data_IF_165288227640
#
_entry.id   IF_165288227640
#
_cell.length_a   1.000
_cell.length_b   1.000
_cell.length_c   1.000
_cell.angle_alpha   90.00
_cell.angle_beta   90.00
_cell.angle_gamma   90.00
#
_symmetry.space_group_name_H-M   'P 1'
#
loop_
_entity.id
_entity.type
_entity.pdbx_description
1 polymer ?
#
# COMPACT_ATOMS: atom_id res chain seq x y z
N UNK A 1 9.62 -17.14 -42.90
CA UNK A 1 9.59 -16.69 -41.64
C UNK A 1 9.76 -18.14 -40.63
N UNK A 2 9.25 -19.39 -40.93
CA UNK A 2 9.32 -20.40 -39.48
C UNK A 2 10.77 -20.56 -39.93
N UNK A 3 11.74 -20.50 -40.80
CA UNK A 3 12.59 -20.80 -40.68
C UNK A 3 13.83 -19.84 -39.90
N UNK A 4 13.56 -18.51 -39.91
CA UNK A 4 14.09 -17.45 -39.45
C UNK A 4 13.97 -17.74 -38.16
N UNK A 5 12.71 -17.82 -37.26
CA UNK A 5 13.04 -18.50 -36.12
C UNK A 5 13.03 -19.28 -35.35
N UNK A 6 13.62 -20.37 -35.97
CA UNK A 6 14.75 -21.41 -35.79
C UNK A 6 16.20 -21.19 -35.60
N UNK A 7 16.72 -19.90 -35.73
CA UNK A 7 17.92 -19.80 -35.93
C UNK A 7 18.52 -19.75 -34.47
N UNK A 8 19.88 -19.51 -33.68
CA UNK A 8 20.07 -19.32 -32.20
C UNK A 8 19.66 -18.07 -31.70
N UNK A 9 20.23 -16.94 -32.67
CA UNK A 9 19.52 -15.19 -32.24
C UNK A 9 18.49 -15.37 -32.14
N UNK A 10 17.30 -16.00 -32.68
CA UNK A 10 15.48 -15.92 -32.62
C UNK A 10 15.56 -16.41 -31.49
N UNK A 11 15.65 -17.65 -31.50
CA UNK A 11 15.98 -18.70 -30.19
C UNK A 11 16.12 -18.36 -28.91
N UNK A 12 17.27 -17.60 -28.86
CA UNK A 12 17.77 -16.50 -27.65
C UNK A 12 16.59 -15.47 -27.71
N UNK A 13 16.14 -14.63 -28.20
CA UNK A 13 15.15 -13.61 -28.28
C UNK A 13 14.17 -14.03 -27.55
N UNK A 14 13.30 -15.23 -28.09
CA UNK A 14 12.03 -16.00 -27.78
C UNK A 14 12.16 -16.24 -26.09
N UNK A 15 13.42 -16.74 -25.93
CA UNK A 15 13.50 -17.22 -24.66
C UNK A 15 13.60 -16.33 -23.51
N UNK A 16 14.19 -15.24 -24.10
CA UNK A 16 14.43 -13.91 -23.18
C UNK A 16 12.90 -12.98 -22.77
N UNK A 17 12.21 -13.16 -24.19
CA UNK A 17 10.90 -12.56 -24.26
C UNK A 17 9.79 -13.44 -23.36
N UNK A 18 9.97 -15.00 -23.41
CA UNK A 18 9.55 -15.43 -22.15
C UNK A 18 9.55 -15.11 -21.14
N UNK A 19 11.06 -15.88 -20.69
CA UNK A 19 11.59 -14.88 -19.19
C UNK A 19 11.37 -13.30 -19.26
N UNK A 20 11.02 -12.73 -19.91
CA UNK A 20 10.26 -10.94 -19.29
C UNK A 20 9.03 -10.87 -19.15
N UNK A 21 8.46 -11.93 -19.89
CA UNK A 21 6.99 -11.82 -20.18
C UNK A 21 6.43 -12.59 -18.78
N UNK A 22 7.10 -13.78 -17.90
CA UNK A 22 6.85 -14.27 -16.85
C UNK A 22 6.95 -13.11 -15.82
N UNK A 23 8.42 -12.30 -15.79
CA UNK A 23 8.81 -11.27 -14.78
C UNK A 23 7.31 -9.84 -14.83
N UNK A 24 7.14 -9.76 -16.18
CA UNK A 24 5.85 -8.59 -16.18
C UNK A 24 4.51 -8.92 -16.00
N UNK A 25 4.23 -10.42 -15.90
CA UNK A 25 2.82 -11.46 -15.74
C UNK A 25 3.11 -11.33 -13.58
N UNK A 26 4.14 -11.86 -13.22
CA UNK A 26 4.33 -11.20 -11.93
C UNK A 26 4.12 -10.08 -11.63
N UNK A 27 4.66 -9.35 -12.03
CA UNK A 27 4.74 -7.76 -11.57
C UNK A 27 3.16 -7.14 -12.11
N UNK A 28 2.48 -7.74 -12.76
CA UNK A 28 0.95 -7.25 -13.11
C UNK A 28 -0.07 -7.70 -11.80
N UNK A 29 0.61 -9.30 -11.25
CA UNK A 29 -0.07 -9.60 -10.25
C UNK A 29 -0.01 -9.02 -8.93
N UNK A 30 1.36 -8.43 -8.84
CA UNK A 30 1.81 -7.74 -7.57
C UNK A 30 1.00 -6.40 -7.53
N UNK A 31 0.78 -5.79 -8.73
CA UNK A 31 0.05 -4.92 -8.89
C UNK A 31 -1.26 -4.91 -8.50
N UNK A 32 -1.84 -5.75 -8.91
CA UNK A 32 -3.57 -6.38 -9.14
C UNK A 32 -3.93 -6.75 -7.74
N UNK A 33 -2.57 -7.50 -6.86
CA UNK A 33 -2.96 -7.57 -5.39
C UNK A 33 -2.99 -6.07 -4.30
N UNK A 34 -2.44 -5.11 -4.83
CA UNK A 34 -2.28 -4.09 -4.14
C UNK A 34 -3.77 -3.22 -4.03
N UNK A 35 -4.28 -3.27 -5.46
CA UNK A 35 -5.33 -2.65 -6.05
C UNK A 35 -6.28 -3.70 -5.12
N UNK A 36 -6.22 -4.87 -4.67
CA UNK A 36 -7.59 -5.35 -4.19
C UNK A 36 -7.52 -5.34 -2.96
N UNK A 37 -6.22 -5.50 -1.96
CA UNK A 37 -6.19 -4.83 -0.45
C UNK A 37 -7.00 -3.40 -0.74
N UNK A 38 -6.78 -2.21 -1.58
CA UNK A 38 -7.26 -1.14 -1.53
C UNK A 38 -8.45 -1.12 -1.46
N UNK A 39 -9.00 -1.75 -2.76
CA UNK A 39 -10.66 -1.78 -2.76
C UNK A 39 -11.68 -2.56 -1.53
N UNK A 40 -11.00 -3.70 -0.79
CA UNK A 40 -11.08 -4.95 0.27
C UNK A 40 -11.41 -3.41 1.72
N UNK A 41 -10.07 -2.51 1.77
CA UNK A 41 -10.18 -1.43 2.47
C UNK A 41 -11.39 -0.36 2.23
N UNK A 42 -11.21 -0.28 1.61
CA UNK A 42 -12.65 1.01 0.80
C UNK A 42 -13.79 0.16 0.70
N UNK A 43 -13.83 -0.58 0.22
CA UNK A 43 -15.88 -1.29 0.89
C UNK A 43 -16.18 -1.15 2.51
N UNK A 44 -14.56 -1.71 3.30
CA UNK A 44 -15.52 -1.50 4.76
C UNK A 44 -15.51 -0.27 5.42
N UNK A 45 -14.47 0.84 4.55
CA UNK A 45 -14.91 2.11 4.94
C UNK A 45 -16.11 2.04 4.87
N UNK A 46 -16.35 2.03 3.04
CA UNK A 46 -18.12 2.79 2.56
C UNK A 46 -19.17 2.24 3.62
N UNK A 47 -18.98 0.90 3.97
CA UNK A 47 -19.88 0.00 4.45
C UNK A 47 -19.84 0.71 6.05
N UNK A 48 -19.01 1.13 6.77
CA UNK A 48 -19.00 1.10 8.57
C UNK A 48 -19.06 2.94 8.85
N UNK A 49 -18.26 3.64 8.37
CA UNK A 49 -17.82 4.95 8.49
C UNK A 49 -19.30 6.06 8.50
N UNK A 50 -19.87 5.72 7.84
CA UNK A 50 -21.46 6.67 7.92
C UNK A 50 -22.43 5.75 8.65
N UNK A 51 -22.08 4.24 8.80
CA UNK A 51 -23.49 3.67 9.47
C UNK A 51 -23.42 4.27 11.10
N UNK A 52 -24.94 4.22 11.24
CA UNK A 52 -25.50 4.64 13.00
C UNK A 52 -24.58 3.98 13.74
N UNK A 53 -24.42 5.03 14.83
CA UNK A 53 -23.44 4.16 15.98
C UNK A 53 -24.26 3.03 16.81
N UNK A 54 -23.29 2.24 17.23
CA UNK A 54 -23.87 1.01 18.20
C UNK A 54 -22.86 0.88 19.31
N UNK A 55 -23.04 0.76 20.68
CA UNK A 55 -23.22 0.87 21.84
C UNK A 55 -21.41 -0.59 21.66
N UNK A 56 -20.53 0.43 21.93
CA UNK A 56 -18.99 -0.50 22.00
C UNK A 56 -18.79 -1.61 22.40
N UNK A 57 -19.74 -2.03 23.91
CA UNK A 57 -19.68 -3.57 24.28
C UNK A 57 -20.41 -4.41 23.23
N UNK A 58 -21.65 -3.86 22.26
CA UNK A 58 -21.72 -5.00 21.60
C UNK A 58 -21.00 -5.24 20.58
N UNK A 59 -19.98 -4.84 19.82
CA UNK A 59 -18.74 -5.43 19.30
C UNK A 59 -18.03 -5.95 20.04
N UNK A 60 -17.57 -5.30 20.88
CA UNK A 60 -16.05 -5.76 21.92
C UNK A 60 -16.80 -6.04 23.88
N UNK A 61 -17.47 -7.39 23.78
CA UNK A 61 -18.24 -7.81 24.70
C UNK A 61 -17.18 -8.23 25.72
N UNK A 62 -15.88 -8.88 25.17
CA UNK A 62 -14.71 -9.05 26.29
C UNK A 62 -13.55 -8.34 26.16
N UNK A 63 -13.13 -8.26 27.44
CA UNK A 63 -11.66 -7.96 26.93
C UNK A 63 -10.36 -8.65 26.71
N UNK A 64 -10.40 -9.67 26.70
CA UNK A 64 -9.56 -10.65 26.29
C UNK A 64 -9.89 -11.31 25.01
N UNK A 65 -11.17 -10.99 24.17
CA UNK A 65 -11.66 -11.06 22.67
C UNK A 65 -10.45 -10.93 21.96
N UNK A 66 -10.98 -11.05 20.49
CA UNK A 66 -10.22 -10.74 19.51
C UNK A 66 -11.12 -9.85 18.67
N UNK A 67 -10.40 -8.47 17.97
CA UNK A 67 -10.98 -7.78 17.62
C UNK A 67 -11.67 -7.77 15.97
N UNK A 68 -13.20 -8.17 16.06
CA UNK A 68 -13.75 -8.44 14.87
C UNK A 68 -13.25 -7.21 13.68
N UNK A 69 -12.42 -8.27 12.71
CA UNK A 69 -12.20 -7.38 11.49
C UNK A 69 -13.44 -6.62 10.65
N UNK A 70 -13.96 -7.24 10.27
CA UNK A 70 -14.95 -6.81 9.73
C UNK A 70 -15.67 -5.48 10.25
N UNK A 71 -15.48 -5.08 11.28
CA UNK A 71 -16.56 -4.21 12.39
C UNK A 71 -15.02 -2.66 12.24
N UNK A 72 -13.90 -3.04 11.55
CA UNK A 72 -13.05 -1.87 11.67
C UNK A 72 -13.59 -0.70 11.27
N UNK A 73 -13.25 0.61 11.32
CA UNK A 73 -14.50 1.52 10.97
C UNK A 73 -15.93 1.52 11.20
N UNK A 74 -16.13 1.03 12.04
CA UNK A 74 -17.82 0.94 12.70
C UNK A 74 -17.70 2.39 13.77
N UNK A 75 -18.91 2.60 13.61
CA UNK A 75 -18.89 4.06 14.26
C UNK A 75 -19.66 3.52 15.95
N UNK A 76 -19.13 3.64 16.72
CA UNK A 76 -19.83 3.22 18.07
C UNK A 76 -19.58 4.29 19.17
N UNK A 77 -20.74 4.25 20.19
CA UNK A 77 -20.70 4.74 21.29
C UNK A 77 -20.29 4.56 22.81
N UNK A 78 -19.58 4.84 23.51
CA UNK A 78 -19.44 4.56 25.07
C UNK A 78 -19.95 5.25 26.06
N UNK A 79 -19.90 5.06 26.92
CA UNK A 79 -20.26 5.79 28.15
C UNK A 79 -19.08 5.72 29.63
N UNK A 80 -18.45 6.55 29.98
CA UNK A 80 -17.80 6.23 31.10
C UNK A 80 -17.18 7.85 31.30
N UNK A 81 -15.91 7.41 31.99
CA UNK A 81 -15.19 8.66 32.83
C UNK A 81 -13.69 8.45 32.05
N UNK A 82 -12.95 9.45 31.65
CA UNK A 82 -11.59 9.67 31.40
C UNK A 82 -10.82 9.22 32.51
N UNK A 83 -9.76 8.67 32.13
CA UNK A 83 -8.57 8.51 33.59
C UNK A 83 -7.92 9.45 32.74
N UNK A 84 -7.22 10.57 32.93
CA UNK A 84 -6.52 11.75 32.08
C UNK A 84 -4.87 11.38 32.33
N UNK A 85 -4.80 10.86 34.01
CA UNK A 85 -3.83 10.33 34.69
C UNK A 85 -2.69 9.18 33.62
N UNK A 86 -3.69 8.37 33.19
CA UNK A 86 -2.81 7.12 32.71
C UNK A 86 -3.20 7.83 30.75
N UNK A 87 -2.72 8.69 30.51
CA UNK A 87 -2.80 9.33 29.71
C UNK A 87 -1.69 9.39 28.27
N UNK A 88 -1.74 8.60 27.01
CA UNK A 88 -0.46 8.14 26.86
C UNK A 88 0.03 9.37 25.24
N UNK A 89 0.71 9.33 24.52
CA UNK A 89 1.03 10.36 23.42
C UNK A 89 2.00 9.12 22.44
N UNK A 90 1.26 8.68 21.31
CA UNK A 90 1.74 8.16 20.10
C UNK A 90 2.62 9.30 19.25
N UNK A 91 3.98 8.55 19.53
CA UNK A 91 5.11 9.50 18.97
C UNK A 91 4.79 9.03 17.13
N UNK A 92 5.42 10.19 16.72
CA UNK A 92 5.98 10.19 15.13
C UNK A 92 4.59 10.09 14.35
N UNK A 93 3.66 10.55 14.72
CA UNK A 93 2.19 10.34 13.61
C UNK A 93 2.31 12.12 12.89
N UNK A 94 2.24 11.58 11.41
CA UNK A 94 2.29 12.10 10.58
C UNK A 94 0.54 12.76 10.53
N UNK A 95 0.66 14.15 10.42
CA UNK A 95 -0.75 14.97 10.02
C UNK A 95 -0.68 15.86 9.22
N UNK A 96 -0.88 15.71 7.96
CA UNK A 96 -0.49 17.06 7.13
C UNK A 96 0.46 17.68 6.69
N UNK A 97 1.83 16.55 6.66
CA UNK A 97 2.88 16.82 6.45
C UNK A 97 3.55 17.42 7.29
N UNK A 98 2.96 17.50 8.82
CA UNK A 98 3.64 17.64 9.74
C UNK A 98 3.84 16.52 10.77
N UNK A 99 4.83 15.99 11.44
CA UNK A 99 5.06 15.38 12.58
C UNK A 99 4.88 15.76 13.90
N UNK A 100 3.99 15.18 15.20
CA UNK A 100 3.26 15.44 16.25
C UNK A 100 2.78 14.21 16.79
N UNK A 101 2.31 14.12 17.50
CA UNK A 101 1.00 13.10 18.25
C UNK A 101 0.22 13.34 18.41
N UNK A 102 -0.62 11.73 18.17
CA UNK A 102 -2.07 11.08 18.67
C UNK A 102 -2.35 10.93 20.21
N UNK A 103 -3.11 11.72 20.80
CA UNK A 103 -3.67 11.92 21.98
C UNK A 103 -4.69 10.54 22.59
N UNK A 104 -4.24 9.48 23.43
CA UNK A 104 -4.72 8.54 23.95
C UNK A 104 -5.00 8.15 25.53
N UNK A 105 -6.49 8.47 25.33
CA UNK A 105 -6.59 8.65 26.89
C UNK A 105 -7.87 7.44 27.17
N UNK A 106 -7.46 6.98 28.06
CA UNK A 106 -8.38 5.92 28.76
C UNK A 106 -9.70 6.14 28.92
N UNK A 107 -10.68 5.58 28.56
CA UNK A 107 -12.25 5.99 29.05
C UNK A 107 -12.79 4.84 29.89
N UNK A 108 -12.63 5.15 31.31
CA UNK A 108 -13.56 3.53 32.00
C UNK A 108 -15.04 3.63 31.66
N UNK A 109 -15.16 2.34 31.54
CA UNK A 109 -16.61 1.96 31.48
C UNK A 109 -17.61 1.60 33.05
N UNK A 110 -18.67 1.34 32.67
CA UNK A 110 -19.39 1.01 33.94
C UNK A 110 -19.78 -0.56 34.05
N UNK A 111 -18.45 -1.36 33.75
CA UNK A 111 -18.64 -2.70 33.50
C UNK A 111 -16.89 -3.12 34.20
N UNK A 112 -16.51 -2.03 34.24
CA UNK A 112 -14.63 -2.18 35.14
C UNK A 112 -13.47 -1.74 33.90
N UNK A 113 -14.07 -2.44 32.62
CA UNK A 113 -13.20 -2.36 31.48
C UNK A 113 -13.13 -0.87 31.00
N UNK A 114 -11.72 -0.71 29.93
CA UNK A 114 -11.51 0.16 29.67
C UNK A 114 -11.49 0.45 28.10
N UNK A 115 -11.90 1.41 27.39
CA UNK A 115 -11.88 1.75 25.93
C UNK A 115 -10.51 3.24 26.16
N UNK A 116 -9.75 2.29 25.41
CA UNK A 116 -8.79 3.49 24.63
C UNK A 116 -8.95 4.41 23.91
N UNK A 117 -9.31 5.73 24.21
CA UNK A 117 -10.08 6.98 22.98
C UNK A 117 -8.49 7.58 22.79
N UNK A 118 -8.25 7.67 21.08
CA UNK A 118 -8.19 8.24 20.50
C UNK A 118 -8.27 9.67 20.42
N UNK A 119 -8.07 10.89 20.95
CA UNK A 119 -8.88 11.87 21.21
C UNK A 119 -8.54 13.04 20.16
N UNK A 120 -7.55 12.97 19.13
CA UNK A 120 -7.00 13.48 17.91
C UNK A 120 -5.96 13.37 17.91
N UNK A 121 -5.23 14.72 17.37
CA UNK A 121 -3.31 15.04 16.96
C UNK A 121 -3.01 16.76 17.76
N UNK A 122 -2.03 16.42 18.15
CA UNK A 122 -1.48 17.66 18.91
C UNK A 122 -0.20 17.52 17.91
N UNK A 123 0.45 18.76 17.58
CA UNK A 123 1.32 19.09 17.30
C UNK A 123 2.76 19.09 17.88
N UNK A 124 4.22 18.22 17.58
CA UNK A 124 5.70 18.48 18.83
C UNK A 124 5.56 20.27 19.15
N UNK A 125 5.77 19.95 19.93
CA UNK A 125 6.74 21.40 20.89
C UNK A 125 7.70 21.75 20.00
N UNK A 126 8.09 22.81 20.19
CA UNK A 126 8.93 23.71 19.42
C UNK A 126 10.37 22.84 19.43
N UNK A 127 10.37 22.22 20.39
CA UNK A 127 11.64 21.77 20.70
C UNK A 127 11.73 20.32 21.25
N UNK A 128 12.47 19.20 20.45
CA UNK A 128 12.43 17.80 21.11
C UNK A 128 12.43 17.94 22.61
N UNK A 129 12.70 18.03 23.63
CA UNK A 129 13.00 18.26 24.96
C UNK A 129 11.61 18.47 25.56
N UNK A 130 11.17 18.87 24.69
CA UNK A 130 9.81 19.52 25.57
C UNK A 130 8.31 18.41 24.99
N UNK A 131 7.34 18.06 25.62
CA UNK A 131 6.11 17.56 25.82
C UNK A 131 5.49 18.63 24.89
N UNK A 132 4.54 18.70 24.17
CA UNK A 132 3.20 19.29 23.66
C UNK A 132 2.40 19.73 24.65
N UNK A 133 1.84 20.94 24.47
CA UNK A 133 0.62 20.94 25.37
C UNK A 133 -0.73 20.30 24.74
N UNK A 134 -1.16 19.64 25.49
CA UNK A 134 -2.29 18.35 25.10
C UNK A 134 -3.88 18.67 25.76
N UNK A 135 -4.96 19.58 25.62
CA UNK A 135 -5.94 19.83 25.51
C UNK A 135 -6.59 18.55 26.52
N UNK A 136 -6.83 19.30 28.11
CA UNK A 136 -7.46 18.43 29.16
C UNK A 136 -8.54 18.10 28.30
N UNK A 137 -8.42 16.29 28.84
CA UNK A 137 -10.11 15.80 28.65
C UNK A 137 -11.47 16.43 29.67
N UNK A 138 -12.79 16.21 28.96
CA UNK A 138 -13.65 17.03 30.17
C UNK A 138 -13.88 15.97 31.28
N UNK A 139 -14.01 16.63 32.63
CA UNK A 139 -14.32 15.74 33.78
C UNK A 139 -15.71 15.18 33.25
N UNK A 140 -15.83 13.99 34.46
CA UNK A 140 -17.54 13.67 34.61
C UNK A 140 -17.64 12.76 34.34
N UNK A 141 -19.39 12.28 33.93
CA UNK A 141 -19.24 11.01 33.03
C UNK A 141 -19.70 11.41 31.60
N UNK A 142 -18.88 11.27 30.26
CA UNK A 142 -19.18 11.46 29.13
C UNK A 142 -19.33 10.41 28.19
N UNK A 143 -20.37 11.18 27.27
CA UNK A 143 -20.85 9.98 25.91
C UNK A 143 -19.88 10.23 24.88
N UNK A 144 -18.67 9.33 24.33
CA UNK A 144 -18.21 9.14 23.30
C UNK A 144 -18.62 8.42 22.12
N UNK A 145 -18.76 9.10 21.26
CA UNK A 145 -18.47 8.66 19.64
C UNK A 145 -17.65 8.10 18.98
N UNK A 146 -17.18 7.51 18.47
CA UNK A 146 -15.98 7.07 17.69
C UNK A 146 -16.25 6.58 16.61
N UNK A 147 -14.99 5.79 15.66
CA UNK A 147 -14.87 4.76 14.62
C UNK A 147 -13.81 4.15 15.18
N UNK A 148 -14.52 2.59 15.26
CA UNK A 148 -13.30 1.33 16.41
C UNK A 148 -12.37 1.12 15.65
N UNK A 149 -11.01 1.19 15.76
CA UNK A 149 -10.33 0.12 15.17
C UNK A 149 -9.07 -0.66 16.22
N UNK A 150 -8.95 -1.76 15.26
CA UNK A 150 -7.81 -2.35 15.52
C UNK A 150 -6.81 -1.78 16.45
N UNK A 151 -6.33 -2.18 17.56
CA UNK A 151 -4.60 -1.94 18.16
C UNK A 151 -3.76 -2.48 16.88
N UNK A 152 -2.76 -1.58 17.29
CA UNK A 152 -1.15 -1.60 16.48
C UNK A 152 -0.33 -2.90 16.74
N UNK A 153 0.73 -3.15 15.95
CA UNK A 153 1.96 -4.15 16.40
C UNK A 153 2.85 -3.11 17.69
N UNK A 154 3.26 -4.28 17.81
CA UNK A 154 4.29 -3.63 19.01
C UNK A 154 5.80 -3.47 17.78
N UNK A 155 6.46 -1.63 17.80
CA UNK A 155 7.65 -1.44 17.18
C UNK A 155 9.12 -1.96 17.98
N UNK A 156 8.68 -2.34 18.60
CA UNK A 156 9.77 -2.82 19.91
C UNK A 156 10.39 -1.93 20.36
N UNK A 157 9.74 -0.36 20.50
CA UNK A 157 11.07 0.87 20.93
C UNK A 157 10.64 0.77 22.59
N UNK A 158 11.41 1.16 23.36
CA UNK A 158 11.22 2.10 24.71
C UNK A 158 11.21 3.24 24.50
N UNK A 159 10.14 4.27 25.34
CA UNK A 159 10.02 5.17 24.87
C UNK A 159 9.94 6.21 26.06
N UNK A 160 9.86 7.29 26.73
CA UNK A 160 9.83 7.86 28.35
C UNK A 160 8.58 7.54 28.81
N UNK A 161 8.37 7.50 29.72
CA UNK A 161 6.98 7.38 30.49
C UNK A 161 5.56 8.33 30.18
N UNK A 162 4.71 8.00 29.61
CA UNK A 162 3.58 8.49 29.00
C UNK A 162 3.62 8.57 27.64
N UNK A 163 4.64 7.87 26.66
CA UNK A 163 4.49 8.14 25.19
C UNK A 163 4.61 6.67 24.47
N UNK A 164 4.54 6.27 23.65
CA UNK A 164 4.45 5.11 22.92
C UNK A 164 4.45 5.38 21.64
N UNK A 165 4.86 4.25 20.89
CA UNK A 165 5.44 4.24 19.28
C UNK A 165 4.36 3.66 18.67
N UNK A 166 3.34 2.98 19.00
CA UNK A 166 2.01 2.91 18.62
C UNK A 166 0.97 2.40 19.21
N UNK A 167 -0.44 2.53 18.63
CA UNK A 167 -1.21 1.71 19.80
C UNK A 167 -1.37 0.33 20.06
N UNK A 168 -0.55 0.05 20.50
CA UNK A 168 0.02 -1.09 20.90
C UNK A 168 -1.26 -1.61 22.61
N UNK A 169 -2.18 -1.96 22.06
CA UNK A 169 -2.96 -2.29 23.37
C UNK A 169 -2.64 -2.84 24.87
N UNK A 170 -2.45 -4.14 24.53
CA UNK A 170 -1.71 -5.02 25.31
C UNK A 170 -0.57 -4.66 26.41
N UNK A 171 0.21 -3.79 25.57
CA UNK A 171 0.92 -2.92 26.26
C UNK A 171 0.32 -1.98 26.87
N UNK A 172 -0.54 -1.25 26.55
CA UNK A 172 -1.46 -0.27 27.48
C UNK A 172 -1.86 -0.52 28.16
N UNK A 173 -2.98 -1.84 28.15
CA UNK A 173 -3.26 -2.28 29.49
C UNK A 173 -2.26 -3.18 30.82
N UNK A 174 -1.14 -3.23 30.31
CA UNK A 174 0.46 -3.34 31.14
C UNK A 174 0.86 -2.02 31.74
N UNK A 175 0.76 -1.11 30.97
CA UNK A 175 0.86 0.15 31.14
C UNK A 175 0.05 0.93 32.79
N UNK A 176 -1.20 0.78 32.37
CA UNK A 176 -1.96 1.28 32.64
C UNK A 176 -3.21 0.22 34.47
N UNK A 177 -2.25 -0.90 33.82
CA UNK A 177 -3.23 -1.88 35.27
C UNK A 177 -4.92 -1.65 34.85
N UNK A 178 -5.53 -1.51 33.61
CA UNK A 178 -6.71 -1.96 33.10
C UNK A 178 -7.31 -2.52 32.12
N UNK A 179 -8.14 -2.85 32.40
CA UNK A 179 -8.73 -4.44 31.08
C UNK A 179 -9.35 -3.73 30.00
N UNK A 180 -7.89 -3.39 29.28
CA UNK A 180 -8.46 -3.04 27.98
C UNK A 180 -8.97 -3.26 26.75
N UNK A 181 -10.40 -2.94 26.14
CA UNK A 181 -10.92 -3.97 25.32
C UNK A 181 -10.22 -4.14 24.13
N UNK A 182 -10.09 -5.20 23.01
CA UNK A 182 -9.16 -5.44 21.92
C UNK A 182 -9.34 -4.60 21.26
N UNK A 183 -9.89 -3.39 21.19
CA UNK A 183 -10.06 -2.31 20.47
C UNK A 183 -10.21 -0.84 20.46
N UNK A 184 -9.73 0.12 19.99
CA UNK A 184 -9.48 1.69 20.48
C UNK A 184 -10.43 2.34 19.42
N UNK A 185 -11.19 3.50 19.82
CA UNK A 185 -12.11 4.50 19.08
C UNK A 185 -11.44 5.49 18.69
N UNK A 186 -11.14 6.08 17.34
CA UNK A 186 -11.13 7.55 17.14
C UNK A 186 -11.77 8.68 17.41
N UNK A 187 -11.91 9.37 18.20
CA UNK A 187 -13.15 10.38 18.57
C UNK A 187 -13.49 11.03 17.38
N UNK A 188 -14.88 11.32 17.75
CA UNK A 188 -15.79 11.84 16.76
C UNK A 188 -16.30 12.97 17.34
N UNK A 189 -16.89 13.07 18.49
CA UNK A 189 -17.70 13.58 19.48
C UNK A 189 -17.42 12.83 20.72
N UNK A 190 -17.48 14.12 21.52
CA UNK A 190 -17.76 13.84 23.04
C UNK A 190 -18.31 14.40 23.75
N UNK A 191 -19.73 14.09 24.46
CA UNK A 191 -20.71 14.79 25.45
C UNK A 191 -20.36 14.79 27.14
N UNK A 192 -20.08 16.01 27.32
CA UNK A 192 -20.07 17.45 27.18
C UNK A 192 -18.94 17.63 26.71
N UNK A 193 -18.97 18.26 25.38
CA UNK A 193 -17.32 18.87 24.77
C UNK A 193 -16.66 19.74 25.59
N UNK A 194 -15.58 19.58 25.79
CA UNK A 194 -14.49 20.90 26.46
C UNK A 194 -14.51 21.66 25.80
N UNK A 195 -13.89 23.15 26.29
CA UNK A 195 -13.38 24.10 25.27
C UNK A 195 -12.37 23.69 24.39
N UNK A 196 -11.47 22.87 24.23
CA UNK A 196 -10.76 22.56 23.57
C UNK A 196 -10.04 21.49 23.15
N UNK A 197 -10.10 20.85 22.38
CA UNK A 197 -9.41 19.43 21.95
C UNK A 197 -8.71 19.59 21.01
N UNK A 198 -7.92 18.26 20.98
CA UNK A 198 -6.84 17.81 20.43
C UNK A 198 -7.65 17.74 18.86
N UNK A 199 -6.65 18.13 17.39
CA UNK A 199 -7.11 17.93 15.96
C UNK A 199 -7.87 16.93 15.62
N UNK A 200 -8.86 16.80 14.92
CA UNK A 200 -9.79 15.53 14.87
C UNK A 200 -8.74 14.39 13.53
N UNK A 201 -8.53 13.69 13.88
CA UNK A 201 -7.88 12.74 12.81
C UNK A 201 -9.19 12.80 11.57
N UNK A 202 -8.96 12.91 10.23
CA UNK A 202 -9.45 13.01 9.44
C UNK A 202 -10.02 11.82 8.51
N UNK A 203 -10.94 11.61 7.85
CA UNK A 203 -11.51 10.60 6.88
C UNK A 203 -10.38 9.91 6.47
N UNK A 204 -10.41 8.28 6.60
CA UNK A 204 -9.50 7.87 6.14
C UNK A 204 -9.74 8.14 4.46
N UNK A 205 -8.52 7.50 3.73
CA UNK A 205 -8.70 7.73 2.43
C UNK A 205 -8.69 6.67 1.52
N UNK A 206 -10.31 6.37 0.93
CA UNK A 206 -10.61 5.49 0.33
C UNK A 206 -9.93 5.34 -1.39
N UNK A 207 -8.87 6.19 -1.85
CA UNK A 207 -8.51 6.63 -3.00
C UNK A 207 -7.75 4.84 -3.62
N UNK A 208 -8.15 4.02 -4.57
CA UNK A 208 -7.71 3.15 -5.23
C UNK A 208 -6.18 3.53 -5.75
N UNK A 209 -5.76 4.48 -6.02
CA UNK A 209 -4.80 5.06 -6.79
C UNK A 209 -4.62 4.10 -8.23
N UNK A 210 -3.09 4.29 -8.77
CA UNK A 210 -2.70 4.15 -10.00
C UNK A 210 -2.74 2.54 -10.25
N UNK A 211 -2.77 1.44 -9.29
CA UNK A 211 -2.63 0.03 -9.15
C UNK A 211 -2.89 -0.93 -10.38
N UNK A 212 -4.29 -0.18 -10.62
CA UNK A 212 -5.00 -1.35 -11.20
C UNK A 212 -4.46 -1.05 -12.64
N UNK A 213 -4.24 0.33 -13.03
CA UNK A 213 -3.32 1.06 -14.55
C UNK A 213 -2.06 0.04 -15.01
N UNK A 214 -1.57 0.02 -13.61
CA UNK A 214 -0.20 -0.39 -13.49
C UNK A 214 -0.24 -1.82 -13.92
N UNK A 215 -1.21 -2.50 -13.09
CA UNK A 215 -1.52 -4.27 -13.66
C UNK A 215 -1.70 -4.53 -15.10
N UNK A 216 -2.79 -3.76 -15.64
CA UNK A 216 -3.01 -3.69 -17.05
C UNK A 216 -1.61 -3.22 -17.76
N UNK A 217 -1.17 -2.33 -17.53
CA UNK A 217 0.56 -1.90 -18.35
C UNK A 217 1.43 -3.04 -18.29
N UNK A 218 1.50 -3.65 -17.01
CA UNK A 218 2.62 -5.27 -17.11
C UNK A 218 1.70 -6.26 -17.78
N UNK A 219 0.95 -6.33 -17.81
CA UNK A 219 0.22 -7.63 -18.69
C UNK A 219 0.27 -7.13 -20.14
N UNK A 220 -0.09 -5.96 -20.61
CA UNK A 220 -0.23 -5.74 -22.19
C UNK A 220 1.27 -5.64 -22.69
N UNK A 221 2.21 -5.84 -21.80
CA UNK A 221 3.71 -5.36 -22.08
C UNK A 221 4.20 -6.75 -22.96
N UNK A 222 3.33 -8.11 -22.55
CA UNK A 222 3.58 -8.74 -23.11
C UNK A 222 3.14 -9.49 -24.25
N UNK A 223 1.92 -9.34 -24.91
CA UNK A 223 1.20 -9.42 -26.37
C UNK A 223 1.94 -8.19 -27.12
N UNK A 224 2.17 -6.95 -26.48
CA UNK A 224 3.16 -6.29 -27.10
C UNK A 224 4.58 -6.73 -27.73
N UNK A 225 4.74 -7.16 -26.86
CA UNK A 225 6.63 -7.62 -27.14
C UNK A 225 6.48 -8.98 -27.53
N UNK A 226 5.68 -9.61 -27.85
CA UNK A 226 5.09 -10.86 -28.68
C UNK A 226 5.12 -11.00 -30.52
N UNK A 227 4.24 -9.45 -30.27
CA UNK A 227 3.85 -8.93 -31.56
C UNK A 227 4.95 -8.15 -32.23
N UNK A 228 5.85 -7.78 -31.37
CA UNK A 228 7.32 -7.22 -31.62
C UNK A 228 7.90 -8.35 -32.60
N UNK A 229 8.04 -8.99 -31.93
CA UNK A 229 9.17 -10.43 -32.15
C UNK A 229 8.78 -10.84 -33.52
N UNK A 230 7.23 -11.19 -33.68
CA UNK A 230 6.82 -11.07 -34.98
C UNK A 230 7.15 -10.35 -36.08
N UNK A 231 7.01 -9.54 -35.92
CA UNK A 231 6.76 -8.36 -36.86
C UNK A 231 8.82 -8.20 -37.54
N UNK A 232 9.49 -7.66 -36.15
CA UNK A 232 10.96 -8.30 -36.92
C UNK A 232 11.21 -9.50 -37.57
N UNK A 233 10.86 -10.48 -37.33
CA UNK A 233 10.71 -11.91 -37.92
C UNK A 233 10.53 -11.67 -39.19
N UNK A 234 9.22 -11.22 -39.17
CA UNK A 234 8.59 -11.12 -41.24
C UNK A 234 9.70 -10.23 -41.58
N UNK A 235 9.81 -9.33 -41.12
CA UNK A 235 10.80 -7.98 -41.40
C UNK A 235 11.92 -9.20 -42.09
N UNK A 236 13.15 -9.31 -41.34
CA UNK A 236 14.57 -10.60 -41.62
C UNK A 236 13.61 -11.21 -42.53
N UNK A 237 12.78 -11.84 -42.72
CA UNK A 237 12.53 -13.27 -43.61
C UNK A 237 12.27 -12.67 -45.42
N UNK A 238 11.54 -11.25 -45.03
CA UNK A 238 11.22 -10.13 -46.30
C UNK A 238 12.31 -9.75 -47.01
N UNK A 239 13.61 -9.32 -46.10
CA UNK A 239 14.41 -9.10 -46.49
C UNK A 239 15.47 -9.32 -47.44
N UNK A 240 15.78 -10.78 -46.77
CA UNK A 240 16.16 -11.87 -47.52
C UNK A 240 15.80 -12.27 -48.25
N UNK A 241 14.19 -12.30 -48.22
CA UNK A 241 13.73 -12.73 -49.66
C UNK A 241 14.08 -12.11 -50.91
N UNK A 242 14.26 -10.65 -50.80
CA UNK A 242 14.77 -9.56 -51.67
C UNK A 242 15.80 -9.48 -51.74
N UNK A 243 16.73 -9.75 -51.23
CA UNK A 243 18.56 -10.32 -51.42
C UNK A 243 18.60 -11.52 -52.40
N UNK A 244 17.97 -12.18 -51.90
CA UNK A 244 17.94 -13.61 -52.99
C UNK A 244 17.36 -13.45 -54.57
N UNK A 245 16.26 -12.55 -54.24
CA UNK A 245 15.64 -12.53 -55.57
C UNK A 245 16.42 -11.45 -56.61
N UNK A 246 16.93 -10.61 -56.10
CA UNK A 246 17.87 -9.59 -56.56
C UNK A 246 19.10 -10.12 -57.13
N UNK A 247 19.89 -10.68 -55.89
CA UNK A 247 21.26 -11.77 -56.56
C UNK A 247 20.71 -13.01 -57.48
N UNK A 248 19.70 -13.06 -58.02
CA UNK A 248 19.47 -14.36 -59.14
C UNK A 248 19.32 -13.17 -60.53
N UNK A 249 19.26 -12.05 -60.80
CA UNK A 249 19.42 -11.14 -61.80
C UNK A 249 20.53 -10.87 -62.44
N UNK A 250 21.72 -11.35 -61.81
CA UNK A 250 23.16 -10.24 -62.14
C UNK A 250 23.82 -11.50 -62.49
N UNK A 251 23.81 -11.43 -63.76
CA UNK A 251 25.01 -12.88 -64.69
C UNK A 251 26.14 -12.37 -64.44
N UNK A 252 27.15 -13.41 -63.96
CA UNK A 252 28.51 -13.61 -63.68
C UNK A 252 29.10 -12.63 -64.48
N UNK A 253 29.66 -11.73 -63.82
CA UNK A 253 30.63 -11.14 -65.01
C UNK A 253 31.74 -12.16 -65.29
N UNK A 254 31.97 -12.21 -66.74
CA UNK A 254 33.12 -13.01 -67.48
C UNK A 254 34.13 -12.20 -67.09
N UNK A 255 34.87 -13.38 -66.40
CA UNK A 255 36.37 -13.28 -66.26
C UNK A 255 36.99 -13.11 -67.72
N UNK A 256 37.63 -11.97 -67.79
CA UNK A 256 38.76 -11.72 -69.33
C UNK A 256 39.71 -13.03 -69.19
N UNK A 257 39.85 -13.86 -70.23
CA UNK A 257 40.97 -14.65 -70.63
C UNK A 257 42.04 -14.29 -70.13
N UNK A 258 43.22 -14.77 -69.62
CA UNK A 258 44.28 -14.20 -69.54
C UNK A 258 45.05 -14.60 -70.85
N UNK A 259 45.20 -13.44 -71.84
CA UNK A 259 46.45 -14.32 -72.78
C UNK A 259 48.09 -14.14 -71.97
N UNK A 260 48.34 -15.29 -72.18
CA UNK A 260 49.57 -15.35 -71.80
C UNK A 260 50.76 -14.46 -72.89
N UNK A 261 51.54 -13.72 -72.35
CA UNK A 261 52.76 -13.04 -72.71
C UNK A 261 53.11 -13.96 -74.18
N UNK A 262 53.35 -15.07 -74.44
CA UNK A 262 54.04 -15.71 -75.33
C UNK A 262 53.79 -16.04 -76.35
N UNK A 263 52.32 -15.63 -76.74
CA UNK A 263 51.66 -15.85 -78.10
C UNK A 263 52.24 -15.40 -79.06
N UNK A 264 52.78 -13.56 -78.90
CA UNK A 264 53.46 -12.48 -79.46
C UNK A 264 54.27 -12.84 -80.72
N UNK A 265 54.94 -14.30 -80.07
CA UNK A 265 56.63 -13.87 -80.97
C UNK A 265 56.47 -14.67 -82.20
N UNK A 266 55.01 -15.39 -82.55
CA UNK A 266 55.33 -16.02 -84.21
C UNK A 266 54.17 -15.70 -84.82
N UNK A 267 54.22 -14.14 -85.32
CA UNK A 267 53.12 -13.92 -86.22
C UNK A 267 54.31 -12.85 -87.45
#
# INVERSE_FOLDING_TARGET
MLGVLRRPRWVGYLVLGVLFGILTANLGLWQWHRHESKVERRTLIEANYDAAPVAVTTLLPDPEGTFPTAEQWRRVEARGRYAPELQHLVRNRPHEGVYGYEVLVPLLLDDGTALVVDRGWVRNAATAATLPEVPVAPEGTIDVTGWLRPGEPDLGRDLPAGQVASIDLPRLEESTGLDVLPGYAVLDTEVPAPPTRPEPLGRPSTALGSHFAYALQWWLTVPVGVILVLVMARQTARDEAVERDGHGSVAAPVRPRKVRIWDEEDA
#
